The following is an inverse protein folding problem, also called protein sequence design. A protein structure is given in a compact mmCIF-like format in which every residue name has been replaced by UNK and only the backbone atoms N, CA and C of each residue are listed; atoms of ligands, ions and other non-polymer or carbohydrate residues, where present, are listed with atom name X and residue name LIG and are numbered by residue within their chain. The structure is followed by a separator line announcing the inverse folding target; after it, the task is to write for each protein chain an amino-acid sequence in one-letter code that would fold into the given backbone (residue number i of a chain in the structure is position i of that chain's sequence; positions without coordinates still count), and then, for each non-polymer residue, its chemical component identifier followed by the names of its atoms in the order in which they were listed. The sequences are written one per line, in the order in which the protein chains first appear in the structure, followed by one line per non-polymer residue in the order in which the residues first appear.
data_IF_047484573145
#
_entry.id   IF_047484573145
#
_cell.length_a   1.000
_cell.length_b   1.000
_cell.length_c   1.000
_cell.angle_alpha   90.00
_cell.angle_beta   90.00
_cell.angle_gamma   90.00
#
_symmetry.space_group_name_H-M   'P 1'
#
loop_
_entity.id
_entity.type
_entity.pdbx_description
1 polymer ?
#
# COMPACT_ATOMS: atom_id res chain seq x y z
N UNK A 1 33.84 51.90 43.09
CA UNK A 1 33.38 51.89 42.11
C UNK A 1 34.45 50.82 40.75
N UNK A 2 34.02 49.86 40.42
CA UNK A 2 34.68 49.42 39.59
C UNK A 2 33.31 48.37 38.38
N UNK A 3 33.64 48.62 36.60
CA UNK A 3 32.91 48.14 36.09
C UNK A 3 33.02 47.00 35.69
N UNK A 4 31.48 46.56 35.23
CA UNK A 4 31.68 44.70 34.80
C UNK A 4 32.40 44.27 34.15
N UNK A 5 32.98 42.89 34.18
CA UNK A 5 33.79 42.78 33.10
C UNK A 5 32.96 41.12 32.69
N UNK A 6 32.14 41.25 31.65
CA UNK A 6 31.41 40.09 31.42
C UNK A 6 32.75 39.41 30.44
N UNK A 7 33.38 38.01 31.22
CA UNK A 7 34.23 37.58 30.43
C UNK A 7 33.33 36.14 29.39
N UNK A 8 33.28 37.00 28.17
CA UNK A 8 32.43 35.93 27.24
C UNK A 8 33.45 34.52 27.27
N UNK A 9 33.30 33.25 27.59
CA UNK A 9 34.06 32.23 27.22
C UNK A 9 34.18 32.27 25.17
N UNK A 10 34.55 31.74 24.91
CA UNK A 10 34.85 31.52 23.49
C UNK A 10 34.00 29.80 22.97
N UNK A 11 33.01 30.75 22.34
CA UNK A 11 31.64 29.36 22.04
C UNK A 11 32.41 29.37 20.81
N UNK A 12 33.19 27.96 20.83
CA UNK A 12 33.51 27.36 19.36
C UNK A 12 32.49 26.79 18.98
N UNK A 13 31.90 27.99 17.59
CA UNK A 13 30.98 27.39 16.90
C UNK A 13 32.16 27.02 15.53
N UNK A 14 31.34 25.80 16.26
CA UNK A 14 31.45 24.67 15.20
C UNK A 14 30.90 24.90 13.64
N UNK A 15 31.49 25.37 12.87
CA UNK A 15 30.71 25.30 11.50
C UNK A 15 30.89 23.86 10.72
N UNK A 16 29.95 22.77 11.52
CA UNK A 16 29.57 21.34 10.87
C UNK A 16 28.57 21.88 9.63
N UNK A 17 28.96 21.59 8.70
CA UNK A 17 29.02 21.52 7.09
C UNK A 17 28.50 20.31 6.82
N UNK A 18 26.82 20.09 6.60
CA UNK A 18 26.87 18.73 6.16
C UNK A 18 26.96 18.35 4.64
N UNK A 19 28.18 19.14 4.12
CA UNK A 19 28.81 18.96 2.80
C UNK A 19 30.18 19.00 3.74
N UNK A 20 30.89 18.03 4.62
CA UNK A 20 32.14 18.18 4.46
C UNK A 20 32.71 16.77 4.28
N UNK A 21 33.75 17.74 3.65
CA UNK A 21 34.14 15.71 2.68
C UNK A 21 34.49 14.76 3.91
N UNK A 22 34.84 15.23 5.53
CA UNK A 22 34.64 13.98 6.43
C UNK A 22 33.57 12.97 6.24
N UNK A 23 32.53 13.70 5.91
CA UNK A 23 31.15 13.25 5.44
C UNK A 23 30.97 12.31 4.74
N UNK A 24 31.63 12.38 3.30
CA UNK A 24 31.60 11.56 2.67
C UNK A 24 32.48 10.43 2.43
N UNK A 25 32.17 8.92 2.84
CA UNK A 25 33.07 7.47 2.96
C UNK A 25 33.71 7.90 1.39
N UNK A 26 34.94 6.99 1.41
CA UNK A 26 35.72 6.99 0.04
C UNK A 26 34.92 5.77 -0.73
N UNK A 27 34.22 5.81 -1.55
CA UNK A 27 33.11 4.86 -2.12
C UNK A 27 32.03 5.42 -2.80
N UNK A 28 31.29 5.92 -2.04
CA UNK A 28 30.16 6.58 -2.61
C UNK A 28 30.14 7.61 -4.19
N UNK A 29 30.28 7.01 -5.14
CA UNK A 29 29.73 7.42 -6.54
C UNK A 29 28.33 7.88 -6.31
N UNK A 30 27.89 9.15 -6.74
CA UNK A 30 26.96 9.78 -6.92
C UNK A 30 26.04 8.31 -7.47
N UNK A 31 25.28 7.89 -6.67
CA UNK A 31 24.30 6.81 -6.97
C UNK A 31 23.45 8.03 -7.55
N UNK A 32 22.80 8.18 -8.66
CA UNK A 32 21.47 8.49 -8.65
C UNK A 32 20.72 7.09 -8.55
N UNK A 33 20.03 6.61 -7.13
CA UNK A 33 18.99 6.08 -6.60
C UNK A 33 18.18 6.39 -8.06
N UNK A 34 17.92 5.60 -9.72
CA UNK A 34 17.04 5.54 -9.79
C UNK A 34 16.18 4.42 -8.99
N UNK A 35 15.10 4.97 -8.02
CA UNK A 35 14.36 4.43 -7.80
C UNK A 35 14.17 3.79 -8.56
N UNK A 36 14.26 2.27 -8.42
CA UNK A 36 13.87 1.00 -9.26
C UNK A 36 12.76 1.20 -7.84
N UNK A 37 11.72 1.63 -7.98
CA UNK A 37 10.55 1.65 -7.01
C UNK A 37 10.54 -0.39 -7.18
N UNK A 38 11.14 -0.43 -6.43
CA UNK A 38 10.36 -2.08 -5.68
C UNK A 38 9.31 -1.90 -5.19
N UNK A 39 8.37 -2.41 -5.57
CA UNK A 39 7.03 -1.84 -5.75
C UNK A 39 6.68 -2.99 -4.65
N UNK A 40 6.74 -2.30 -3.47
CA UNK A 40 5.79 -3.19 -2.27
C UNK A 40 4.74 -3.96 -3.16
N UNK A 41 4.89 -5.58 -2.96
CA UNK A 41 3.98 -6.15 -3.86
C UNK A 41 2.76 -6.29 -2.76
N UNK A 42 2.12 -5.06 -2.86
CA UNK A 42 1.20 -4.82 -2.38
C UNK A 42 0.05 -5.14 -3.20
N UNK A 43 -0.97 -6.52 -2.77
CA UNK A 43 -1.94 -6.61 -3.76
C UNK A 43 -3.17 -5.38 -4.11
N UNK A 44 -3.12 -5.39 -5.51
CA UNK A 44 -3.53 -4.43 -6.20
C UNK A 44 -5.33 -4.77 -5.60
N UNK A 45 -5.96 -4.01 -5.85
CA UNK A 45 -7.64 -4.00 -4.91
C UNK A 45 -8.40 -4.91 -5.91
N UNK A 46 -8.34 -5.37 -7.09
CA UNK A 46 -8.35 -6.26 -7.73
C UNK A 46 -8.05 -8.02 -7.24
N UNK A 47 -6.49 -7.76 -6.81
CA UNK A 47 -6.19 -9.44 -6.38
C UNK A 47 -7.14 -9.68 -4.79
N UNK A 48 -7.04 -8.73 -4.22
CA UNK A 48 -7.53 -8.59 -2.96
C UNK A 48 -9.07 -9.05 -3.01
N UNK A 49 -9.74 -8.30 -3.63
CA UNK A 49 -11.28 -8.60 -3.96
C UNK A 49 -11.60 -9.77 -4.33
N UNK A 50 -10.82 -10.72 -5.81
CA UNK A 50 -10.31 -12.11 -6.19
C UNK A 50 -10.39 -12.75 -5.18
N UNK A 51 -9.22 -12.38 -4.31
CA UNK A 51 -9.09 -13.70 -3.16
C UNK A 51 -10.03 -13.97 -2.18
N UNK A 52 -10.82 -12.62 -2.07
CA UNK A 52 -11.91 -12.87 -0.95
C UNK A 52 -13.36 -13.17 -1.47
N UNK A 53 -13.68 -12.99 -2.75
CA UNK A 53 -14.38 -13.62 -3.74
C UNK A 53 -14.28 -15.18 -3.74
N UNK A 54 -13.14 -15.70 -3.99
CA UNK A 54 -12.75 -17.05 -4.14
C UNK A 54 -12.89 -17.45 -3.01
N UNK A 55 -12.24 -17.34 -1.53
CA UNK A 55 -12.54 -17.74 -0.29
C UNK A 55 -14.01 -18.14 0.01
N UNK A 56 -15.02 -17.07 -0.89
CA UNK A 56 -16.65 -16.85 -0.01
C UNK A 56 -16.94 -18.08 -0.86
N UNK A 57 -16.27 -18.45 -2.29
CA UNK A 57 -17.07 -19.58 -3.02
C UNK A 57 -16.47 -20.82 -2.31
N UNK A 58 -15.47 -21.06 -2.00
CA UNK A 58 -14.87 -22.10 -1.30
C UNK A 58 -16.04 -21.98 0.49
N UNK A 59 -15.55 -21.41 1.10
CA UNK A 59 -16.48 -21.11 2.42
C UNK A 59 -17.48 -19.80 2.47
N UNK A 60 -19.10 -20.39 2.04
CA UNK A 60 -19.77 -19.36 1.90
C UNK A 60 -20.41 -19.15 3.68
N UNK A 61 -20.03 -20.05 4.29
CA UNK A 61 -19.92 -19.57 5.93
C UNK A 61 -19.35 -18.76 6.46
N UNK A 62 -18.22 -18.51 6.13
CA UNK A 62 -17.41 -17.40 6.62
C UNK A 62 -17.62 -15.79 6.19
N UNK A 63 -18.86 -15.75 5.20
CA UNK A 63 -18.83 -14.23 4.55
C UNK A 63 -19.19 -13.48 6.29
N UNK A 64 -20.35 -13.93 7.18
CA UNK A 64 -20.62 -13.49 8.11
C UNK A 64 -19.53 -12.91 9.11
N UNK A 65 -18.39 -13.54 9.13
CA UNK A 65 -17.00 -12.72 9.76
C UNK A 65 -16.08 -11.99 9.28
N UNK A 66 -16.16 -12.32 7.55
CA UNK A 66 -14.98 -11.91 7.08
C UNK A 66 -15.64 -10.68 6.60
N UNK A 67 -17.10 -10.16 5.94
CA UNK A 67 -17.70 -9.14 5.53
C UNK A 67 -17.42 -7.98 5.66
N UNK A 68 -17.02 -7.79 7.35
CA UNK A 68 -16.83 -6.88 7.95
C UNK A 68 -15.28 -5.88 7.57
N UNK A 69 -14.70 -7.15 8.04
CA UNK A 69 -13.31 -6.60 7.45
C UNK A 69 -12.70 -5.76 6.27
N UNK A 70 -13.62 -7.02 5.39
CA UNK A 70 -13.58 -6.90 3.76
C UNK A 70 -13.94 -5.41 3.34
N UNK A 71 -15.00 -4.97 3.92
CA UNK A 71 -15.76 -3.40 3.72
C UNK A 71 -14.78 -2.60 4.55
N UNK A 72 -14.32 -2.68 5.58
CA UNK A 72 -13.27 -1.77 6.27
C UNK A 72 -12.33 -1.28 4.94
N UNK A 73 -11.70 -2.51 4.85
CA UNK A 73 -10.78 -2.71 4.08
C UNK A 73 -10.65 -1.45 2.51
N UNK A 74 -11.76 -2.14 2.40
CA UNK A 74 -12.31 -1.21 0.89
C UNK A 74 -12.78 0.03 0.90
N UNK A 75 -13.21 0.31 1.97
CA UNK A 75 -13.43 1.92 2.46
C UNK A 75 -12.04 2.85 2.61
N UNK A 76 -10.70 1.80 3.00
CA UNK A 76 -10.07 2.85 2.67
C UNK A 76 -8.97 3.06 1.04
N UNK A 77 -9.69 1.52 0.42
CA UNK A 77 -8.87 1.72 -0.91
C UNK A 77 -9.81 2.27 -1.67
N UNK A 78 -11.28 2.50 -2.02
CA UNK A 78 -12.06 2.67 -2.94
C UNK A 78 -12.42 4.16 -2.39
N UNK A 79 -11.52 4.81 -2.69
CA UNK A 79 -11.29 6.43 -2.15
C UNK A 79 -12.01 7.60 -3.76
N UNK A 80 -11.94 6.87 -4.97
CA UNK A 80 -12.00 7.11 -6.07
C UNK A 80 -13.67 6.62 -6.92
N UNK A 81 -13.88 7.40 -7.35
CA UNK A 81 -15.11 6.63 -8.61
C UNK A 81 -14.25 5.68 -9.46
N UNK A 82 -13.28 5.97 -9.69
CA UNK A 82 -12.75 4.79 -10.66
C UNK A 82 -12.45 3.42 -9.88
N UNK A 83 -12.27 3.41 -8.86
CA UNK A 83 -11.72 2.08 -8.03
C UNK A 83 -13.21 1.74 -7.73
N UNK A 84 -13.54 2.32 -7.50
CA UNK A 84 -15.61 1.90 -6.95
C UNK A 84 -16.29 1.16 -8.48
N UNK A 85 -16.35 1.33 -9.74
CA UNK A 85 -16.54 1.11 -10.71
C UNK A 85 -15.19 -0.42 -11.12
N UNK A 86 -14.42 -0.38 -10.89
CA UNK A 86 -13.45 -1.66 -10.32
C UNK A 86 -13.86 -2.71 -10.20
N UNK A 87 -14.20 -2.54 -8.79
CA UNK A 87 -15.02 -3.40 -7.18
C UNK A 87 -16.09 -3.78 -8.28
N UNK A 88 -17.27 -3.14 -8.61
CA UNK A 88 -18.62 -3.23 -9.30
C UNK A 88 -18.43 -4.29 -10.72
N UNK A 89 -17.06 -3.69 -11.29
CA UNK A 89 -17.08 -4.81 -12.55
C UNK A 89 -16.59 -6.24 -12.16
N UNK A 90 -15.74 -6.06 -11.05
CA UNK A 90 -15.01 -7.69 -10.49
C UNK A 90 -16.64 -8.69 -10.23
N UNK A 91 -16.95 -8.05 -9.36
CA UNK A 91 -18.19 -8.73 -8.09
C UNK A 91 -19.18 -9.40 -9.53
N UNK A 92 -19.50 -8.34 -10.55
CA UNK A 92 -20.06 -8.78 -11.81
C UNK A 92 -19.92 -9.78 -12.51
N UNK A 93 -18.17 -9.56 -12.66
CA UNK A 93 -17.87 -10.77 -13.66
C UNK A 93 -17.65 -11.78 -12.81
N UNK A 94 -17.63 -11.90 -11.41
CA UNK A 94 -17.44 -13.11 -10.75
C UNK A 94 -18.92 -13.74 -10.70
N UNK A 95 -19.75 -13.52 -10.46
CA UNK A 95 -21.32 -13.34 -10.74
C UNK A 95 -21.83 -14.08 -12.08
N UNK A 96 -21.82 -13.51 -12.78
CA UNK A 96 -21.68 -14.05 -14.01
C UNK A 96 -20.66 -15.38 -14.49
N UNK A 97 -19.72 -15.61 -14.10
CA UNK A 97 -18.99 -16.88 -14.37
C UNK A 97 -19.80 -17.61 -13.37
N UNK A 98 -20.11 -16.95 -12.05
CA UNK A 98 -21.20 -18.44 -11.62
C UNK A 98 -22.48 -18.91 -11.96
N UNK A 99 -23.12 -18.11 -12.60
CA UNK A 99 -24.43 -18.34 -13.26
C UNK A 99 -24.47 -19.08 -14.87
N UNK A 100 -23.37 -18.81 -15.56
CA UNK A 100 -22.89 -19.57 -16.53
C UNK A 100 -22.45 -20.83 -15.87
N UNK A 101 -21.73 -21.02 -15.35
CA UNK A 101 -21.31 -22.29 -14.57
C UNK A 101 -22.54 -23.30 -14.22
N UNK A 102 -23.28 -22.50 -13.72
CA UNK A 102 -24.72 -23.53 -13.40
C UNK A 102 -25.42 -23.75 -14.22
N UNK A 103 -25.51 -22.86 -15.30
CA UNK A 103 -26.52 -22.91 -16.84
C UNK A 103 -25.85 -24.72 -17.61
N UNK A 104 -24.81 -24.00 -17.50
CA UNK A 104 -23.80 -25.14 -18.38
C UNK A 104 -23.94 -26.79 -17.30
N UNK A 105 -24.06 -26.61 -16.31
CA UNK A 105 -24.03 -27.83 -15.33
C UNK A 105 -25.23 -28.20 -15.36
N UNK A 106 -26.55 -27.34 -15.28
CA UNK A 106 -27.91 -27.84 -15.31
C UNK A 106 -28.34 -28.09 -17.08
N UNK A 107 -27.59 -28.16 -17.97
CA UNK A 107 -27.89 -28.18 -19.67
C UNK A 107 -26.68 -29.77 -19.54
N UNK A 108 -25.63 -30.04 -18.95
CA UNK A 108 -25.28 -31.50 -18.91
C UNK A 108 -25.76 -32.47 -18.15
N UNK A 109 -27.15 -32.36 -17.69
CA UNK A 109 -27.68 -33.18 -16.94
C UNK A 109 -29.33 -33.48 -17.59
N UNK A 110 -29.81 -32.74 -19.00
CA UNK A 110 -30.59 -33.01 -19.50
C UNK A 110 -30.55 -34.06 -20.51
#
# INVERSE_FOLDING_TARGET
MAKPQVVVAPVLMSKLSVNAPEFYPSGYSNYTESYEDGCEDYPTLSEYVQDFLNHLTEQPGSFETEIEQFAETLNGWVTTDVALQELMELIYQQVGWLMAYSYSFLEAQG
#
